data_IF_065045197941
#
_entry.id   IF_065045197941
#
_cell.length_a   1.000
_cell.length_b   1.000
_cell.length_c   1.000
_cell.angle_alpha   90.00
_cell.angle_beta   90.00
_cell.angle_gamma   90.00
#
_symmetry.space_group_name_H-M   'P 1'
#
loop_
_entity.id
_entity.type
_entity.pdbx_description
1 polymer ?
#
# COMPACT_ATOMS: atom_id res chain seq x y z
N UNK A 1 5.81 10.43 4.47
CA UNK A 1 5.39 11.83 3.64
C UNK A 1 7.49 11.14 3.37
N UNK A 2 8.15 11.91 4.13
CA UNK A 2 9.78 11.54 4.53
C UNK A 2 10.34 10.85 4.07
N UNK A 3 10.07 9.34 3.57
CA UNK A 3 10.86 8.60 3.27
C UNK A 3 10.85 8.46 1.95
N UNK A 4 9.44 8.30 1.07
CA UNK A 4 9.54 8.90 -0.41
C UNK A 4 9.88 9.69 -0.68
N UNK A 5 10.12 11.07 -0.14
CA UNK A 5 10.93 12.33 0.12
C UNK A 5 11.80 11.93 -0.46
N UNK A 6 12.83 11.23 0.47
CA UNK A 6 14.21 10.78 0.83
C UNK A 6 14.39 9.64 -0.46
N UNK A 7 13.90 8.81 -0.54
CA UNK A 7 14.01 8.16 -2.09
C UNK A 7 13.95 8.72 -3.18
N UNK A 8 13.22 9.44 -3.15
CA UNK A 8 13.02 10.60 -4.68
C UNK A 8 13.83 11.87 -4.95
N UNK A 9 14.93 12.10 -4.00
CA UNK A 9 15.86 13.24 -3.72
C UNK A 9 17.18 12.50 -4.41
N UNK A 10 17.82 11.15 -4.71
CA UNK A 10 18.57 10.55 -5.30
C UNK A 10 18.34 10.76 -6.73
N UNK A 11 19.34 10.73 -6.90
CA UNK A 11 19.80 10.05 -8.76
C UNK A 11 19.60 8.76 -9.31
N UNK A 12 19.27 8.83 -10.53
CA UNK A 12 18.82 7.64 -11.20
C UNK A 12 17.59 7.24 -10.86
N UNK A 13 17.08 6.03 -11.63
CA UNK A 13 15.80 5.96 -11.70
C UNK A 13 15.18 5.17 -10.23
N UNK A 14 13.49 5.46 -9.68
CA UNK A 14 13.15 5.46 -8.17
C UNK A 14 12.14 5.12 -8.44
N UNK A 15 11.75 3.55 -7.55
CA UNK A 15 10.15 3.23 -7.17
C UNK A 15 9.74 3.99 -6.29
N UNK A 16 8.68 4.73 -6.17
CA UNK A 16 8.04 5.42 -5.24
C UNK A 16 6.45 5.06 -5.09
N UNK A 17 5.51 4.32 -4.54
CA UNK A 17 4.71 3.55 -4.78
C UNK A 17 4.01 3.42 -2.95
N UNK A 18 2.98 4.56 -3.10
CA UNK A 18 1.71 4.49 -1.93
C UNK A 18 0.22 2.97 -2.53
N UNK A 19 0.22 1.72 -0.92
CA UNK A 19 -0.40 1.53 -1.48
C UNK A 19 -1.88 2.02 -0.39
N UNK A 20 -2.77 2.05 -1.09
CA UNK A 20 -4.30 2.38 -0.74
C UNK A 20 -5.25 1.88 0.09
N UNK A 21 -5.12 1.72 0.69
CA UNK A 21 -6.33 0.52 1.33
C UNK A 21 -7.65 0.99 1.28
N UNK A 22 -7.97 0.30 0.24
CA UNK A 22 -9.28 0.79 -0.43
C UNK A 22 -10.48 0.10 -0.62
N UNK A 23 -10.28 -1.48 0.23
CA UNK A 23 -10.86 -2.57 0.04
C UNK A 23 -11.26 -2.68 1.50
N UNK A 24 -12.76 -2.38 2.17
CA UNK A 24 -13.35 -2.80 3.18
C UNK A 24 -13.92 -3.92 3.50
N UNK A 25 -13.67 -4.93 2.24
CA UNK A 25 -14.79 -6.22 1.99
C UNK A 25 -13.47 -7.45 2.67
N UNK A 26 -12.44 -7.28 1.85
CA UNK A 26 -11.68 -8.25 2.20
C UNK A 26 -10.21 -7.74 2.96
N UNK A 27 -10.32 -6.19 3.26
CA UNK A 27 -9.40 -5.57 4.20
C UNK A 27 -10.23 -4.59 4.91
N UNK A 28 -8.97 -3.82 6.29
CA UNK A 28 -9.81 -2.44 6.68
C UNK A 28 -9.65 -1.14 5.36
N UNK A 29 -10.40 -0.66 4.65
CA UNK A 29 -10.21 0.23 4.39
C UNK A 29 -10.54 1.53 5.35
N UNK A 30 -8.78 2.02 4.82
CA UNK A 30 -8.47 3.59 5.63
C UNK A 30 -8.28 4.53 4.42
N UNK A 31 -9.49 5.47 4.80
CA UNK A 31 -9.66 6.36 4.10
C UNK A 31 -9.38 7.87 4.49
N UNK A 32 -9.42 8.99 4.10
CA UNK A 32 -9.40 10.05 4.39
C UNK A 32 -10.06 11.10 5.67
N UNK A 33 -10.81 9.90 6.34
CA UNK A 33 -11.41 10.32 7.38
C UNK A 33 -11.01 9.52 8.69
N UNK A 34 -9.60 8.54 8.78
CA UNK A 34 -9.39 7.99 9.72
C UNK A 34 -8.52 8.73 11.12
N UNK A 35 -8.74 8.74 11.96
CA UNK A 35 -7.71 9.50 13.03
C UNK A 35 -6.38 9.59 13.59
N UNK A 36 -6.10 8.19 12.75
CA UNK A 36 -4.90 7.80 12.96
C UNK A 36 -4.48 7.31 11.58
N UNK A 37 -3.23 7.98 11.16
CA UNK A 37 -2.62 7.88 9.94
C UNK A 37 -3.10 8.79 8.87
N UNK A 38 -3.35 9.52 8.36
CA UNK A 38 -3.75 10.53 7.48
C UNK A 38 -2.56 10.10 6.35
N UNK A 39 -3.33 9.09 5.31
CA UNK A 39 -2.51 9.48 4.34
C UNK A 39 -2.58 10.53 3.02
N UNK A 40 -3.40 11.31 3.82
CA UNK A 40 -3.71 12.53 3.12
C UNK A 40 -2.71 13.40 1.85
N UNK A 41 -1.65 13.75 2.77
CA UNK A 41 -0.90 14.39 2.37
C UNK A 41 0.42 13.83 1.36
N UNK A 42 0.44 12.28 2.05
CA UNK A 42 1.43 11.15 1.10
C UNK A 42 0.23 11.33 -0.52
N UNK A 43 -0.85 11.03 -0.44
CA UNK A 43 -1.67 10.95 -2.32
C UNK A 43 -1.76 12.41 -2.48
N UNK A 44 -1.79 13.62 -2.15
CA UNK A 44 -1.50 14.55 -2.87
C UNK A 44 -0.36 15.06 -3.42
N UNK A 45 1.12 14.55 -2.37
CA UNK A 45 2.06 14.33 -2.91
C UNK A 45 2.46 13.48 -3.74
N UNK A 46 1.57 12.49 -3.58
CA UNK A 46 2.32 10.98 -4.69
C UNK A 46 1.69 12.22 -6.41
N UNK A 47 0.16 12.48 -6.14
CA UNK A 47 -0.54 12.85 -7.11
C UNK A 47 0.82 14.01 -8.19
N UNK A 48 1.44 14.92 -7.51
CA UNK A 48 2.30 15.92 -7.70
C UNK A 48 3.35 16.03 -8.36
N UNK A 49 3.84 14.89 -7.92
CA UNK A 49 5.11 13.76 -7.96
C UNK A 49 4.90 12.80 -8.95
N UNK A 50 3.67 12.23 -9.31
CA UNK A 50 3.33 11.12 -10.63
C UNK A 50 4.07 10.07 -9.59
N UNK A 51 4.11 9.70 -8.28
CA UNK A 51 4.50 8.40 -7.85
C UNK A 51 2.89 7.33 -7.90
N UNK A 52 3.37 5.92 -8.02
CA UNK A 52 2.56 5.19 -8.26
C UNK A 52 1.55 4.97 -7.14
N UNK A 53 0.32 4.93 -7.21
CA UNK A 53 -0.87 4.36 -6.02
C UNK A 53 -1.59 3.70 -6.56
N UNK A 54 -1.44 2.26 -5.34
CA UNK A 54 -2.53 0.97 -5.68
C UNK A 54 -3.32 1.86 -5.04
N UNK A 55 -4.44 0.93 -5.92
CA UNK A 55 -5.81 0.67 -5.04
C UNK A 55 -5.99 -0.79 -4.50
N UNK A 56 -5.92 -1.23 -3.06
CA UNK A 56 -5.83 -2.62 -2.71
C UNK A 56 -7.32 -3.62 -3.68
N UNK A 57 -8.30 -2.82 -3.51
CA UNK A 57 -9.86 -2.76 -4.32
C UNK A 57 -9.66 -3.37 -5.84
N UNK A 58 -8.99 -2.72 -6.60
CA UNK A 58 -9.06 -2.43 -7.89
C UNK A 58 -7.89 -3.31 -8.47
N UNK A 59 -7.05 -3.12 -8.14
CA UNK A 59 -5.41 -3.62 -8.34
C UNK A 59 -5.06 -5.18 -7.79
N UNK A 60 -5.27 -5.57 -6.73
CA UNK A 60 -5.31 -6.88 -6.39
C UNK A 60 -5.94 -7.95 -6.27
N UNK A 61 -5.85 -9.28 -6.94
CA UNK A 61 -6.95 -10.12 -7.04
C UNK A 61 -6.54 -10.93 -5.85
N UNK A 62 -5.57 -10.71 -4.36
CA UNK A 62 -5.72 -11.56 -3.89
C UNK A 62 -4.91 -10.74 -2.52
N UNK A 63 -5.85 -11.03 -1.33
CA UNK A 63 -5.15 -10.69 -0.34
C UNK A 63 -4.25 -10.51 0.82
N UNK A 64 -4.57 -11.84 0.98
CA UNK A 64 -4.00 -12.73 1.94
C UNK A 64 -4.21 -14.34 1.41
N UNK A 65 -2.53 -14.35 1.98
CA UNK A 65 -2.09 -15.84 1.18
C UNK A 65 -3.17 -17.63 1.62
N UNK A 66 -3.03 -18.05 0.40
CA UNK A 66 -3.87 -19.21 0.60
C UNK A 66 -3.97 -19.99 2.22
N UNK A 67 -4.30 -20.17 2.94
CA UNK A 67 -4.26 -21.50 3.75
C UNK A 67 -2.89 -22.04 3.60
N UNK A 68 -1.98 -22.26 4.25
CA UNK A 68 -0.85 -23.41 4.07
C UNK A 68 -1.39 -24.97 4.78
N UNK A 69 -1.57 -26.02 3.93
CA UNK A 69 -1.71 -27.30 4.31
C UNK A 69 -1.33 -27.24 5.75
N UNK A 70 -1.73 -28.31 6.80
CA UNK A 70 -1.47 -28.07 8.36
C UNK A 70 0.02 -29.21 7.86
N UNK A 71 1.38 -28.75 8.35
CA UNK A 71 2.61 -29.69 8.70
C UNK A 71 2.55 -31.65 8.49
N UNK A 72 2.73 -32.14 7.31
CA UNK A 72 2.54 -33.54 8.30
C UNK A 72 3.22 -33.88 8.74
N UNK A 73 2.88 -34.42 10.40
CA UNK A 73 3.67 -34.92 11.13
C UNK A 73 3.99 -36.29 10.62
N UNK A 74 5.37 -35.68 10.60
CA UNK A 74 6.61 -37.87 10.32
C UNK A 74 6.08 -38.46 11.49
N UNK A 75 5.48 -39.53 10.96
CA UNK A 75 5.36 -40.70 12.28
C UNK A 75 6.88 -41.55 12.91
#
# INVERSE_FOLDING_TARGET
LQMLQWTAAGSGPRFCLYVHHTDAEREWAYDRKSPIGKLDKGLDEAAKRGWTVVSMKEDWKVIYPHPQPAPQKSK
#
